data_IF_929663977587
#
_entry.id   IF_929663977587
#
_cell.length_a   1.000
_cell.length_b   1.000
_cell.length_c   1.000
_cell.angle_alpha   90.00
_cell.angle_beta   90.00
_cell.angle_gamma   90.00
#
_symmetry.space_group_name_H-M   'P 1'
#
loop_
_entity.id
_entity.type
_entity.pdbx_description
1 polymer ?
#
# COMPACT_ATOMS: atom_id res chain seq x y z
N UNK A 1 -14.22 19.88 -46.66
CA UNK A 1 -12.83 19.26 -46.69
C UNK A 1 -12.56 18.88 -45.59
N UNK A 2 -12.47 17.24 -45.22
CA UNK A 2 -11.95 16.73 -44.49
C UNK A 2 -10.05 16.54 -44.55
N UNK A 3 -9.48 16.73 -43.64
CA UNK A 3 -7.87 16.43 -43.82
C UNK A 3 -7.77 14.65 -44.07
N UNK A 4 -6.73 14.46 -45.05
CA UNK A 4 -6.49 13.25 -44.75
C UNK A 4 -5.51 12.82 -43.78
N UNK A 5 -6.38 11.83 -43.51
CA UNK A 5 -5.77 11.72 -42.12
C UNK A 5 -6.31 11.50 -40.68
N UNK A 6 -7.30 11.75 -40.52
CA UNK A 6 -7.81 11.66 -38.97
C UNK A 6 -9.15 10.77 -39.35
N UNK A 7 -8.64 9.63 -38.31
CA UNK A 7 -10.22 8.37 -38.29
C UNK A 7 -11.30 8.84 -37.29
N UNK A 8 -11.75 9.81 -37.29
CA UNK A 8 -12.97 10.07 -36.88
C UNK A 8 -13.35 9.62 -35.12
N UNK A 9 -12.40 9.15 -34.61
CA UNK A 9 -12.16 8.54 -33.31
C UNK A 9 -13.40 9.35 -32.14
N UNK A 10 -14.37 9.08 -31.76
CA UNK A 10 -15.26 9.74 -30.62
C UNK A 10 -14.16 10.83 -29.94
N UNK A 11 -14.90 12.05 -29.98
CA UNK A 11 -14.00 13.28 -29.24
C UNK A 11 -13.86 12.88 -27.90
N UNK A 12 -12.18 13.27 -27.73
CA UNK A 12 -11.62 13.01 -26.69
C UNK A 12 -12.66 14.16 -24.93
N UNK A 13 -13.15 14.04 -24.81
CA UNK A 13 -13.47 14.05 -23.26
C UNK A 13 -12.93 13.02 -22.80
N UNK A 14 -11.80 12.94 -22.91
CA UNK A 14 -10.85 12.04 -21.89
C UNK A 14 -10.64 12.44 -20.72
N UNK A 15 -11.54 12.13 -19.79
CA UNK A 15 -11.09 12.64 -18.27
C UNK A 15 -9.39 12.63 -18.31
N UNK A 16 -8.87 13.90 -17.64
CA UNK A 16 -7.67 13.84 -17.62
C UNK A 16 -6.89 12.63 -17.01
N UNK A 17 -5.97 11.51 -17.77
CA UNK A 17 -4.86 10.90 -16.74
C UNK A 17 -4.34 11.13 -15.78
N UNK A 18 -4.82 10.85 -14.41
CA UNK A 18 -3.70 11.15 -13.53
C UNK A 18 -2.88 9.93 -13.43
N UNK A 19 -2.23 10.13 -13.19
CA UNK A 19 -0.35 9.59 -12.95
C UNK A 19 -0.48 8.89 -11.31
N UNK A 20 -0.15 7.63 -11.01
CA UNK A 20 -0.44 7.43 -9.75
C UNK A 20 0.54 7.91 -8.87
N UNK A 21 1.65 8.82 -9.55
CA UNK A 21 2.08 9.90 -9.07
C UNK A 21 1.29 11.11 -8.87
N UNK A 22 0.73 11.05 -9.61
CA UNK A 22 -0.75 12.16 -8.91
C UNK A 22 0.62 13.83 -9.55
N UNK A 23 0.10 15.13 -8.89
CA UNK A 23 0.42 16.17 -9.52
C UNK A 23 2.48 16.25 -8.85
N UNK A 24 3.02 15.73 -8.06
CA UNK A 24 4.12 15.47 -7.77
C UNK A 24 5.12 15.35 -8.37
N UNK A 25 6.08 15.44 -8.38
CA UNK A 25 7.50 14.89 -9.18
C UNK A 25 7.67 13.40 -8.59
N UNK A 26 7.59 12.61 -10.63
CA UNK A 26 7.90 11.28 -10.57
C UNK A 26 9.11 10.54 -9.78
N UNK A 27 10.15 11.54 -9.73
CA UNK A 27 10.94 11.39 -8.81
C UNK A 27 10.86 10.68 -7.58
N UNK A 28 9.78 11.65 -6.16
CA UNK A 28 10.22 11.58 -5.20
C UNK A 28 8.80 10.20 -4.75
N UNK A 29 7.73 9.87 -5.95
CA UNK A 29 6.80 8.78 -5.95
C UNK A 29 8.24 7.48 -6.10
N UNK A 30 9.01 7.68 -7.05
CA UNK A 30 9.54 6.12 -7.12
C UNK A 30 10.66 6.09 -5.83
N UNK A 31 11.04 7.02 -5.46
CA UNK A 31 11.97 7.28 -4.30
C UNK A 31 11.40 6.35 -3.11
N UNK A 32 9.99 6.88 -3.06
CA UNK A 32 9.13 6.43 -1.53
C UNK A 32 8.80 5.07 -1.60
N UNK A 33 8.60 4.75 -2.84
CA UNK A 33 7.80 3.51 -3.49
C UNK A 33 8.76 2.41 -3.31
N UNK A 34 10.06 2.85 -3.88
CA UNK A 34 11.53 2.01 -3.33
C UNK A 34 12.20 1.76 -1.82
N UNK A 35 11.72 3.11 -1.17
CA UNK A 35 12.20 3.04 0.27
C UNK A 35 10.94 2.20 1.16
N UNK A 36 9.83 2.45 0.83
CA UNK A 36 8.94 1.47 0.90
C UNK A 36 9.54 0.12 0.74
N UNK A 37 10.04 -0.12 -0.33
CA UNK A 37 9.86 -1.84 -0.83
C UNK A 37 11.12 -2.26 0.36
N UNK A 38 11.89 -1.55 0.74
CA UNK A 38 13.10 -1.94 1.17
C UNK A 38 12.59 -2.19 2.92
N UNK A 39 12.24 -1.38 3.24
CA UNK A 39 12.09 -1.31 4.59
C UNK A 39 10.58 -2.09 4.87
N UNK A 40 9.85 -2.47 3.85
CA UNK A 40 9.09 -3.93 3.78
C UNK A 40 10.17 -5.55 3.43
N UNK A 41 10.81 -5.04 3.26
CA UNK A 41 11.75 -6.34 2.94
C UNK A 41 12.16 -7.28 3.89
N UNK A 42 11.62 -8.64 4.49
CA UNK A 42 12.26 -8.99 5.13
C UNK A 42 14.01 -9.45 4.80
N UNK A 43 14.43 -9.59 6.10
CA UNK A 43 16.46 -9.99 6.47
C UNK A 43 16.62 -11.45 5.54
N UNK A 44 14.89 -12.48 6.21
CA UNK A 44 15.12 -13.85 5.99
C UNK A 44 13.84 -13.90 5.57
N UNK A 45 13.87 -15.25 4.71
CA UNK A 45 11.53 -15.89 4.88
C UNK A 45 11.47 -16.43 6.19
N UNK A 46 12.25 -16.87 6.88
CA UNK A 46 11.56 -17.21 8.33
C UNK A 46 11.30 -16.12 8.99
N UNK A 47 11.98 -14.96 8.96
CA UNK A 47 11.70 -13.84 9.42
C UNK A 47 10.17 -13.15 8.91
N UNK A 48 9.43 -13.39 7.45
CA UNK A 48 8.51 -13.03 6.90
C UNK A 48 7.54 -14.03 7.27
N UNK A 49 7.50 -15.22 7.55
CA UNK A 49 6.91 -16.74 8.01
C UNK A 49 6.66 -16.30 9.64
N UNK A 50 7.49 -15.75 10.11
CA UNK A 50 7.65 -15.52 11.56
C UNK A 50 6.33 -14.12 11.73
N UNK A 51 6.87 -13.31 11.22
CA UNK A 51 5.68 -11.81 10.99
C UNK A 51 4.31 -12.71 11.03
N UNK A 52 3.98 -13.13 9.58
CA UNK A 52 3.11 -13.54 9.12
C UNK A 52 1.97 -14.32 10.13
N UNK A 53 2.62 -15.38 10.84
CA UNK A 53 2.21 -16.16 12.22
C UNK A 53 1.43 -15.08 13.28
N UNK A 54 2.61 -14.49 13.51
CA UNK A 54 1.93 -13.36 14.50
C UNK A 54 1.02 -12.29 14.27
N UNK A 55 1.03 -11.90 13.16
CA UNK A 55 -0.26 -11.69 12.71
C UNK A 55 -1.85 -12.19 12.40
N UNK A 56 -1.67 -13.16 11.75
CA UNK A 56 -2.73 -14.49 11.52
C UNK A 56 -3.24 -14.68 13.38
N UNK A 57 -2.11 -14.67 14.03
CA UNK A 57 -2.58 -14.67 16.00
C UNK A 57 -3.54 -13.63 16.32
N UNK A 58 -3.27 -12.59 16.16
CA UNK A 58 -3.80 -10.95 16.18
C UNK A 58 -4.56 -10.48 15.58
N UNK A 59 -5.18 -11.39 14.50
CA UNK A 59 -6.22 -11.12 13.19
C UNK A 59 -6.09 -9.71 12.31
N UNK A 60 -4.75 -9.84 12.97
CA UNK A 60 -4.09 -8.02 11.85
C UNK A 60 -3.23 -9.17 10.16
N UNK A 61 -3.24 -7.80 9.05
CA UNK A 61 -2.53 -8.57 8.35
C UNK A 61 -1.30 -8.44 8.15
N UNK A 62 -0.36 -9.33 7.68
CA UNK A 62 0.87 -8.91 7.33
C UNK A 62 1.78 -7.45 7.34
N UNK A 63 0.78 -6.54 6.39
CA UNK A 63 1.14 -4.95 6.72
C UNK A 63 0.66 -4.52 7.70
N UNK A 64 -0.48 -4.71 8.03
CA UNK A 64 -0.66 -3.80 9.49
C UNK A 64 0.29 -4.30 10.35
N UNK A 65 0.73 -5.69 10.63
CA UNK A 65 1.92 -6.35 11.75
C UNK A 65 3.32 -5.45 11.61
N UNK A 66 3.61 -5.88 10.36
CA UNK A 66 4.65 -5.16 9.68
C UNK A 66 4.74 -3.65 9.98
N UNK A 67 3.97 -3.27 9.47
CA UNK A 67 3.65 -1.22 9.62
C UNK A 67 3.92 -1.16 11.39
N UNK A 68 3.28 -1.21 12.33
CA UNK A 68 3.15 -1.29 13.91
C UNK A 68 5.12 -1.46 14.28
N UNK A 69 5.73 -2.84 13.78
CA UNK A 69 6.57 -3.33 13.45
C UNK A 69 7.69 -2.37 13.59
N UNK A 70 7.54 -1.57 12.03
CA UNK A 70 8.64 -0.79 11.97
C UNK A 70 8.60 0.61 12.23
N UNK A 71 7.15 0.71 12.49
CA UNK A 71 6.93 2.65 13.88
C UNK A 71 7.54 2.57 15.11
N UNK A 72 7.01 1.34 15.56
CA UNK A 72 7.33 1.42 17.29
C UNK A 72 8.49 0.90 17.72
N UNK A 73 9.36 -0.17 16.76
CA UNK A 73 10.11 -0.84 16.89
C UNK A 73 10.07 -2.04 18.14
N UNK A 74 8.99 -2.47 18.32
CA UNK A 74 8.04 -3.44 18.84
C UNK A 74 7.26 -4.79 18.35
N UNK A 75 7.65 -5.89 18.80
CA UNK A 75 6.65 -6.71 18.21
C UNK A 75 5.16 -6.65 18.92
N UNK A 76 4.04 -7.03 18.43
CA UNK A 76 3.22 -6.72 19.56
C UNK A 76 2.79 -8.29 20.33
N UNK A 77 2.25 -8.53 21.02
CA UNK A 77 1.92 -9.15 21.76
C UNK A 77 0.40 -9.25 22.17
N UNK A 78 -0.54 -10.52 22.46
CA UNK A 78 -1.94 -10.80 22.56
C UNK A 78 -2.10 -9.70 23.63
N UNK A 79 -1.64 -9.07 24.28
CA UNK A 79 -2.32 -8.02 25.77
C UNK A 79 -2.38 -6.85 25.11
N UNK A 80 -1.64 -6.61 24.14
CA UNK A 80 -2.04 -5.03 23.26
C UNK A 80 -2.80 -4.83 23.17
N UNK A 81 -4.25 -5.30 23.33
CA UNK A 81 -5.83 -5.38 23.37
C UNK A 81 -6.08 -4.11 22.41
N UNK A 82 -6.06 -3.39 23.18
CA UNK A 82 -6.47 -2.06 22.87
C UNK A 82 -5.81 -1.13 21.59
N UNK A 83 -4.34 -1.75 21.12
CA UNK A 83 -3.54 -1.25 19.94
C UNK A 83 -3.87 -1.94 19.10
N UNK A 84 -4.27 -3.37 18.84
CA UNK A 84 -5.10 -3.90 18.04
C UNK A 84 -6.11 -3.77 17.78
N UNK A 85 -6.64 -3.42 18.91
CA UNK A 85 -8.23 -2.50 18.26
C UNK A 85 -8.15 -1.38 17.26
N UNK A 86 -7.25 -0.54 18.07
CA UNK A 86 -6.65 0.87 16.94
C UNK A 86 -6.63 0.49 15.46
N UNK A 87 -5.53 -0.63 15.26
CA UNK A 87 -5.21 -0.79 14.05
C UNK A 87 -6.23 -1.46 12.96
N UNK A 88 -7.21 -2.65 13.65
CA UNK A 88 -8.43 -2.91 12.91
C UNK A 88 -9.23 -2.04 12.71
N UNK A 89 -9.91 -0.68 14.33
CA UNK A 89 -10.60 0.62 13.05
C UNK A 89 -10.15 0.94 12.17
N UNK A 90 -9.02 1.28 11.79
CA UNK A 90 -8.35 2.19 10.88
C UNK A 90 -8.57 1.07 9.70
N UNK A 91 -8.65 -0.13 9.83
CA UNK A 91 -8.39 -0.81 8.21
C UNK A 91 -9.68 -0.02 7.89
N UNK A 92 -9.58 0.84 6.55
CA UNK A 92 -10.61 1.13 5.63
C UNK A 92 -11.21 -0.23 5.17
N UNK A 93 -12.55 -0.30 4.61
CA UNK A 93 -13.53 -1.31 3.87
C UNK A 93 -12.64 -1.00 2.53
N UNK A 94 -12.04 -2.58 1.76
CA UNK A 94 -12.05 -2.61 0.27
C UNK A 94 -13.15 -1.81 -0.51
N UNK A 95 -13.51 -0.69 -0.87
CA UNK A 95 -14.04 -0.19 -1.77
C UNK A 95 -14.64 -1.41 -2.99
N UNK A 96 -15.99 -1.86 -2.87
CA UNK A 96 -16.07 -2.66 -3.97
C UNK A 96 -15.61 -2.14 -5.78
N UNK A 97 -14.70 -2.67 -6.14
CA UNK A 97 -14.43 -2.58 -7.53
C UNK A 97 -15.59 -2.96 -8.54
#
# INVERSE_FOLDING_TARGET
MAEIGHNGGPPLDEEPHVPAWGTGPIRTYVAWRTARKKAFAPVSRDVALFRIRKAERLGLTYEEYTSELLDSGRHLQAEDTQRIAEIIARRKPKSPS
#
